data_IF_911583134684
#
_entry.id   IF_911583134684
#
_cell.length_a   1.000
_cell.length_b   1.000
_cell.length_c   1.000
_cell.angle_alpha   90.00
_cell.angle_beta   90.00
_cell.angle_gamma   90.00
#
_symmetry.space_group_name_H-M   'P 1'
#
loop_
_entity.id
_entity.type
_entity.pdbx_description
1 polymer ?
#
# COMPACT_ATOMS: atom_id res chain seq x y z
N UNK A 1 88.73 -15.09 -8.98
CA UNK A 1 87.98 -15.71 -7.79
C UNK A 1 86.84 -14.56 -6.85
N UNK A 2 85.83 -15.64 -6.19
CA UNK A 2 85.08 -14.72 -5.24
C UNK A 2 84.28 -13.59 -5.68
N UNK A 3 83.04 -13.62 -5.16
CA UNK A 3 81.81 -13.91 -4.93
C UNK A 3 80.40 -13.48 -5.36
N UNK A 4 79.76 -13.96 -6.25
CA UNK A 4 78.00 -13.38 -5.74
C UNK A 4 77.66 -12.93 -4.51
N UNK A 5 77.17 -12.37 -3.96
CA UNK A 5 76.17 -12.54 -2.95
C UNK A 5 74.72 -12.24 -3.92
N UNK A 6 73.93 -12.97 -3.83
CA UNK A 6 72.94 -13.02 -3.68
C UNK A 6 72.10 -12.52 -2.51
N UNK A 7 71.10 -11.57 -2.80
CA UNK A 7 70.35 -11.16 -1.73
C UNK A 7 68.86 -12.04 -2.28
N UNK A 8 68.38 -13.06 -0.87
CA UNK A 8 67.43 -13.75 -1.17
C UNK A 8 66.51 -12.64 -0.23
N UNK A 9 65.36 -11.85 -0.94
CA UNK A 9 64.43 -10.98 -0.38
C UNK A 9 63.10 -12.43 0.05
N UNK A 10 63.64 -12.46 0.86
CA UNK A 10 62.29 -13.24 1.85
C UNK A 10 60.74 -12.73 1.90
N UNK A 11 60.39 -12.95 1.06
CA UNK A 11 58.91 -12.52 0.43
C UNK A 11 58.14 -13.39 1.72
N UNK A 12 57.35 -12.62 2.51
CA UNK A 12 56.29 -13.30 3.43
C UNK A 12 54.94 -13.48 2.29
N UNK A 13 54.88 -14.76 1.87
CA UNK A 13 53.61 -15.15 1.98
C UNK A 13 52.79 -15.27 2.89
N UNK A 14 52.40 -14.06 2.99
CA UNK A 14 50.50 -13.66 3.05
C UNK A 14 50.23 -14.90 2.17
N UNK A 15 49.34 -15.97 3.26
CA UNK A 15 48.13 -17.00 2.87
C UNK A 15 47.45 -15.73 3.12
N UNK A 16 46.53 -14.89 2.36
CA UNK A 16 45.50 -14.54 2.11
C UNK A 16 44.37 -16.02 2.18
N UNK A 17 43.84 -15.42 3.33
CA UNK A 17 42.66 -16.34 3.78
C UNK A 17 41.59 -16.24 2.22
N UNK A 18 41.77 -16.96 1.51
CA UNK A 18 40.41 -17.00 0.79
C UNK A 18 38.70 -17.15 1.88
N UNK A 19 39.05 -16.16 1.92
CA UNK A 19 37.51 -15.58 2.69
C UNK A 19 36.44 -15.78 1.68
N UNK A 20 35.80 -17.11 1.45
CA UNK A 20 34.42 -17.42 1.12
C UNK A 20 33.38 -15.88 0.97
N UNK A 21 33.53 -15.42 0.09
CA UNK A 21 32.23 -14.31 0.41
C UNK A 21 31.36 -15.01 0.07
N UNK A 22 30.77 -15.88 1.35
CA UNK A 22 29.50 -16.15 1.23
C UNK A 22 28.50 -15.00 1.33
N UNK A 23 28.19 -14.82 0.19
CA UNK A 23 26.91 -14.04 -0.02
C UNK A 23 25.90 -13.83 1.01
N UNK A 24 25.89 -14.10 2.27
CA UNK A 24 24.73 -13.62 3.48
C UNK A 24 23.88 -12.94 2.62
N UNK A 25 22.48 -14.35 2.95
CA UNK A 25 21.20 -14.48 2.59
C UNK A 25 20.96 -12.73 2.81
N UNK A 26 20.90 -12.18 2.31
CA UNK A 26 20.52 -10.45 2.15
C UNK A 26 19.12 -10.38 2.87
N UNK A 27 19.65 -10.50 4.62
CA UNK A 27 18.32 -11.00 5.63
C UNK A 27 16.96 -10.71 5.92
N UNK A 28 16.22 -11.73 5.43
CA UNK A 28 14.75 -11.16 6.39
C UNK A 28 14.65 -10.04 7.24
N UNK A 29 15.70 -9.77 8.30
CA UNK A 29 15.68 -8.74 9.06
C UNK A 29 15.19 -7.62 8.48
N UNK A 30 15.58 -7.16 7.27
CA UNK A 30 15.70 -5.95 7.18
C UNK A 30 14.00 -5.60 6.92
N UNK A 31 12.94 -6.57 7.09
CA UNK A 31 11.55 -6.29 7.09
C UNK A 31 10.98 -6.18 7.80
N UNK A 32 11.49 -6.47 9.27
CA UNK A 32 10.70 -6.29 10.57
C UNK A 32 10.54 -5.13 11.07
N UNK A 33 11.43 -3.52 10.83
CA UNK A 33 10.98 -2.52 11.53
C UNK A 33 11.03 -1.63 10.34
N UNK A 34 10.27 -2.22 9.40
CA UNK A 34 10.10 -0.73 8.66
C UNK A 34 9.11 -0.14 8.70
N UNK A 35 9.39 1.39 9.04
CA UNK A 35 8.42 2.26 9.25
C UNK A 35 7.18 2.83 8.17
N UNK A 36 6.14 3.23 8.42
CA UNK A 36 4.96 2.89 7.13
C UNK A 36 5.72 3.54 6.04
N UNK A 37 6.05 4.28 5.85
CA UNK A 37 6.94 4.98 4.53
C UNK A 37 7.81 3.81 3.52
N UNK A 38 8.56 3.36 4.35
CA UNK A 38 9.72 1.97 4.15
C UNK A 38 8.94 1.16 3.58
N UNK A 39 7.60 0.44 3.98
CA UNK A 39 6.83 -0.29 3.66
C UNK A 39 6.08 0.10 2.45
N UNK A 40 5.71 1.14 2.14
CA UNK A 40 5.24 1.68 0.85
C UNK A 40 6.29 1.37 0.19
N UNK A 41 7.54 2.22 0.03
CA UNK A 41 8.84 2.35 -0.67
C UNK A 41 8.80 1.00 -1.00
N UNK A 42 9.38 -0.23 -0.09
CA UNK A 42 9.44 -1.34 -0.48
C UNK A 42 7.97 -2.64 -1.39
N UNK A 43 7.10 -2.20 -1.06
CA UNK A 43 6.11 -2.63 -1.40
C UNK A 43 5.48 -2.17 -3.63
N UNK A 44 6.35 -0.93 -3.60
CA UNK A 44 6.29 -0.44 -4.72
C UNK A 44 7.31 -0.47 -5.20
N UNK A 45 8.44 -1.09 -4.86
CA UNK A 45 9.86 -1.55 -5.67
C UNK A 45 9.67 -3.20 -6.17
N UNK A 46 8.67 -4.06 -4.80
CA UNK A 46 8.48 -5.33 -5.22
C UNK A 46 7.56 -5.37 -6.53
N UNK A 47 6.23 -4.69 -6.59
CA UNK A 47 5.22 -4.22 -7.25
C UNK A 47 5.98 -3.96 -8.98
N UNK A 48 7.03 -3.07 -8.82
CA UNK A 48 7.39 -3.05 -10.10
C UNK A 48 8.18 -3.39 -10.60
N UNK A 49 9.12 -4.43 -10.06
CA UNK A 49 10.23 -5.83 -10.33
C UNK A 49 9.31 -6.65 -10.96
N UNK A 50 8.23 -7.05 -10.25
CA UNK A 50 7.65 -8.34 -10.94
C UNK A 50 6.51 -7.81 -11.96
N UNK A 51 5.97 -6.29 -12.29
CA UNK A 51 5.80 -6.28 -13.06
C UNK A 51 6.45 -6.17 -14.54
N UNK A 52 8.06 -6.07 -14.38
CA UNK A 52 8.89 -6.56 -14.97
C UNK A 52 9.57 -7.69 -15.72
N UNK A 53 10.07 -8.55 -14.49
CA UNK A 53 10.62 -10.11 -14.79
C UNK A 53 9.43 -11.14 -14.51
N UNK A 54 8.21 -10.80 -14.52
CA UNK A 54 6.79 -11.70 -14.25
C UNK A 54 7.26 -12.47 -12.70
N UNK A 55 7.82 -12.49 -11.67
CA UNK A 55 8.17 -13.67 -10.76
C UNK A 55 6.63 -14.56 -9.97
N UNK A 56 5.53 -13.31 -9.92
CA UNK A 56 4.51 -14.07 -9.20
C UNK A 56 3.72 -14.06 -10.59
N UNK A 57 2.47 -15.02 -9.63
CA UNK A 57 1.36 -15.31 -10.63
C UNK A 57 0.63 -13.92 -10.90
N UNK A 58 -0.42 -14.07 -11.87
CA UNK A 58 -1.29 -12.87 -11.74
C UNK A 58 -2.50 -12.32 -10.73
N UNK A 59 -2.49 -13.69 -9.68
CA UNK A 59 -3.78 -13.28 -8.63
C UNK A 59 -2.63 -12.72 -7.32
N UNK A 60 -1.08 -13.36 -7.49
CA UNK A 60 -0.53 -12.99 -6.67
C UNK A 60 0.09 -11.16 -6.76
N UNK A 61 0.10 -10.95 -7.94
CA UNK A 61 0.78 -9.95 -8.64
C UNK A 61 -0.41 -8.64 -8.18
N UNK A 62 -1.53 -9.36 -8.12
CA UNK A 62 -3.24 -8.44 -7.78
C UNK A 62 -3.19 -8.38 -6.15
N UNK A 63 -2.63 -9.30 -5.75
CA UNK A 63 -2.35 -9.36 -3.81
C UNK A 63 -1.65 -8.41 -3.61
N UNK A 64 -0.40 -8.12 -4.16
CA UNK A 64 0.49 -7.45 -3.66
C UNK A 64 0.50 -5.83 -4.09
N UNK A 65 -0.45 -5.74 -4.97
CA UNK A 65 -0.65 -3.93 -5.23
C UNK A 65 -2.09 -3.92 -4.86
N UNK A 66 -2.67 -4.95 -4.44
CA UNK A 66 -3.95 -3.97 -3.46
C UNK A 66 -3.06 -3.87 -1.70
N UNK A 67 -2.48 -4.75 -1.29
CA UNK A 67 -1.27 -4.25 -0.34
C UNK A 67 -0.59 -2.68 -0.63
N UNK A 68 0.15 -3.19 -1.43
CA UNK A 68 0.90 -1.32 -1.69
C UNK A 68 -0.22 -0.31 -1.67
N UNK A 69 -1.15 -0.39 -2.23
CA UNK A 69 -2.74 0.63 -1.66
C UNK A 69 -2.95 0.90 -0.87
N UNK A 70 -3.05 -0.30 0.47
CA UNK A 70 -3.54 -0.16 1.65
C UNK A 70 -2.43 0.16 2.55
N UNK A 71 -1.38 0.02 2.28
CA UNK A 71 0.06 0.92 3.12
C UNK A 71 0.34 2.21 2.85
N UNK A 72 0.01 2.78 1.63
CA UNK A 72 -0.26 4.05 1.21
C UNK A 72 -1.01 4.48 2.25
N UNK A 73 -2.50 4.62 1.90
CA UNK A 73 -3.60 4.75 3.03
C UNK A 73 -3.22 4.84 4.26
N UNK A 74 -2.59 3.97 4.96
CA UNK A 74 -1.94 3.59 5.94
C UNK A 74 -1.00 4.64 6.91
N UNK A 75 0.30 4.93 5.64
CA UNK A 75 1.05 5.72 5.67
C UNK A 75 1.19 6.79 5.68
N UNK A 76 0.12 7.30 4.90
CA UNK A 76 -0.34 9.17 4.74
C UNK A 76 -1.51 9.09 5.77
N UNK A 77 -2.43 7.98 6.57
CA UNK A 77 -2.48 8.22 8.29
C UNK A 77 -1.16 8.35 8.99
N UNK A 78 -0.33 7.99 9.13
CA UNK A 78 0.82 7.90 10.19
C UNK A 78 1.46 9.23 9.82
N UNK A 79 1.95 9.67 8.56
CA UNK A 79 2.64 10.73 8.24
C UNK A 79 2.25 11.50 7.44
N UNK A 80 2.86 12.37 6.14
CA UNK A 80 2.12 12.84 5.41
C UNK A 80 1.33 12.29 3.90
N UNK A 81 0.58 12.63 3.19
CA UNK A 81 0.44 12.31 2.07
C UNK A 81 0.81 12.39 0.61
N UNK A 82 2.40 13.30 1.10
CA UNK A 82 3.58 13.62 0.66
C UNK A 82 4.22 12.60 0.87
N UNK A 83 4.60 12.41 1.73
CA UNK A 83 5.60 11.84 2.19
C UNK A 83 5.57 9.96 1.51
N UNK A 84 4.44 9.61 1.80
CA UNK A 84 3.55 7.89 0.99
C UNK A 84 3.99 7.60 0.02
N UNK A 85 3.43 8.81 -0.97
CA UNK A 85 3.70 9.40 -2.56
C UNK A 85 5.36 9.53 -2.98
N UNK A 86 6.00 10.15 -2.27
CA UNK A 86 7.34 10.15 -2.30
C UNK A 86 8.30 8.56 -2.12
N UNK A 87 7.98 7.58 -1.12
CA UNK A 87 7.90 6.53 -0.79
C UNK A 87 7.95 5.79 -1.70
N UNK A 88 6.71 5.54 -2.65
CA UNK A 88 6.32 5.13 -3.37
C UNK A 88 7.23 5.45 -4.71
N UNK A 89 7.42 6.19 -5.14
CA UNK A 89 8.02 7.06 -5.92
C UNK A 89 9.39 6.71 -6.21
N UNK A 90 9.89 6.54 -5.10
CA UNK A 90 11.52 5.80 -4.75
C UNK A 90 11.74 4.28 -4.88
N UNK A 91 10.32 3.43 -4.62
CA UNK A 91 10.08 2.25 -4.55
C UNK A 91 10.59 2.14 -5.99
N UNK A 92 9.54 2.62 -6.73
CA UNK A 92 9.24 2.51 -8.26
C UNK A 92 10.74 2.50 -8.99
N UNK A 93 11.45 3.53 -8.24
CA UNK A 93 12.86 3.62 -9.08
C UNK A 93 13.44 2.56 -8.80
N UNK A 94 13.70 2.22 -7.62
CA UNK A 94 14.63 0.82 -7.44
C UNK A 94 13.78 -0.52 -8.01
N UNK A 95 12.30 -0.48 -7.84
CA UNK A 95 12.05 -1.62 -8.35
C UNK A 95 12.72 -1.29 -10.02
N UNK A 96 12.56 -0.32 -11.07
CA UNK A 96 12.45 -0.49 -12.51
C UNK A 96 14.43 -1.00 -12.84
N UNK A 97 15.43 -0.55 -11.78
CA UNK A 97 17.03 -0.77 -11.52
C UNK A 97 17.26 -2.24 -11.12
N UNK A 98 16.21 -2.62 -10.59
CA UNK A 98 16.12 -4.37 -9.72
C UNK A 98 16.61 -4.97 -11.05
N UNK A 99 17.90 -5.88 -11.26
CA UNK A 99 18.06 -6.88 -12.42
C UNK A 99 16.57 -8.28 -12.26
N UNK A 100 17.08 -9.16 -13.49
CA UNK A 100 16.01 -10.26 -13.62
C UNK A 100 16.52 -11.64 -13.13
N UNK A 101 16.69 -11.94 -11.65
CA UNK A 101 17.04 -13.16 -11.37
C UNK A 101 16.55 -13.59 -9.70
N UNK A 102 17.28 -14.69 -9.47
CA UNK A 102 17.13 -15.34 -7.84
C UNK A 102 17.05 -13.78 -7.07
N UNK A 103 17.73 -13.27 -6.63
CA UNK A 103 17.82 -12.35 -5.42
C UNK A 103 16.23 -11.39 -6.09
N UNK A 104 16.06 -10.92 -7.31
CA UNK A 104 14.45 -10.03 -7.21
C UNK A 104 13.64 -11.08 -7.02
N UNK A 105 13.86 -12.16 -7.54
CA UNK A 105 12.55 -13.04 -6.78
C UNK A 105 12.36 -12.97 -5.66
N UNK A 106 13.34 -13.72 -4.50
CA UNK A 106 13.64 -13.71 -3.44
C UNK A 106 13.10 -12.63 -2.67
N UNK A 107 13.20 -11.48 -2.98
CA UNK A 107 13.32 -10.44 -2.91
C UNK A 107 11.46 -9.64 -2.93
N UNK A 108 10.85 -10.18 -3.92
CA UNK A 108 9.44 -9.72 -4.64
C UNK A 108 8.27 -11.10 -3.18
N UNK A 109 9.07 -11.78 -3.34
CA UNK A 109 8.20 -13.37 -2.81
C UNK A 109 8.36 -12.90 -1.15
N UNK A 110 9.43 -12.43 -0.40
CA UNK A 110 9.44 -12.37 0.72
C UNK A 110 8.69 -11.24 0.86
N UNK A 111 8.60 -9.89 0.10
CA UNK A 111 7.80 -9.14 0.22
C UNK A 111 6.27 -8.84 0.63
N UNK A 112 5.88 -10.30 -0.10
CA UNK A 112 4.32 -10.88 -0.30
C UNK A 112 4.06 -11.12 1.16
N UNK A 113 5.10 -12.55 1.12
CA UNK A 113 4.68 -13.15 2.81
C UNK A 113 5.02 -12.50 3.73
N UNK A 114 5.95 -11.18 4.10
CA UNK A 114 6.12 -10.06 4.95
C UNK A 114 4.62 -9.31 4.78
N UNK A 115 3.98 -8.50 3.78
CA UNK A 115 2.55 -8.24 3.82
C UNK A 115 1.29 -8.86 3.89
N UNK A 116 1.49 -10.86 3.89
CA UNK A 116 0.41 -11.53 4.54
C UNK A 116 -0.12 -11.24 5.78
N UNK A 117 1.54 -11.66 6.49
CA UNK A 117 1.64 -11.62 7.69
C UNK A 117 1.31 -10.22 8.45
N UNK A 118 1.77 -9.14 8.02
CA UNK A 118 1.29 -8.49 8.47
C UNK A 118 -0.41 -8.02 8.72
N UNK A 119 -0.96 -8.32 7.15
CA UNK A 119 -2.03 -8.17 7.45
C UNK A 119 -3.41 -8.86 8.36
N UNK A 120 -2.63 -10.23 8.18
CA UNK A 120 -3.30 -11.49 9.19
C UNK A 120 -3.33 -10.48 10.77
N UNK A 121 -1.33 -10.15 10.96
CA UNK A 121 -1.88 -9.64 12.35
C UNK A 121 -2.87 -8.81 12.65
N UNK A 122 -2.78 -7.66 11.52
CA UNK A 122 -3.42 -6.42 12.04
C UNK A 122 -5.23 -6.87 11.84
N UNK A 123 -5.71 -8.38 11.48
CA UNK A 123 -6.77 -8.35 11.75
C UNK A 123 -7.08 -9.18 12.92
N UNK A 124 -5.90 -9.48 13.32
CA UNK A 124 -5.70 -10.63 14.65
C UNK A 124 -6.12 -9.58 16.00
N UNK A 125 -5.23 -8.49 15.97
CA UNK A 125 -5.74 -7.19 16.65
C UNK A 125 -6.95 -6.23 16.80
N UNK A 126 -7.47 -6.41 16.03
CA UNK A 126 -8.98 -5.96 15.09
C UNK A 126 -9.81 -6.88 15.86
N UNK A 127 -9.60 -8.12 15.94
CA UNK A 127 -10.78 -9.17 16.86
C UNK A 127 -10.46 -9.09 18.06
N UNK A 128 -9.62 -8.54 18.37
CA UNK A 128 -9.55 -8.62 20.08
C UNK A 128 -9.44 -7.33 20.68
N UNK A 129 -9.55 -6.24 19.78
CA UNK A 129 -10.42 -5.11 20.56
C UNK A 129 -12.04 -5.08 20.38
N UNK A 130 -12.60 -6.29 19.55
CA UNK A 130 -13.78 -5.72 19.79
C UNK A 130 -14.50 -6.93 21.09
N UNK A 131 -13.83 -7.51 21.50
CA UNK A 131 -14.10 -8.51 22.55
C UNK A 131 -14.39 -7.55 23.70
N UNK A 132 -13.22 -6.61 23.68
CA UNK A 132 -13.16 -5.98 25.45
C UNK A 132 -14.55 -4.55 25.31
N UNK A 133 -14.72 -4.38 23.88
CA UNK A 133 -16.14 -3.41 23.96
C UNK A 133 -17.28 -3.95 24.43
N UNK A 134 -17.42 -5.19 24.49
CA UNK A 134 -18.80 -6.12 24.79
C UNK A 134 -19.40 -5.87 26.51
N UNK A 135 -18.79 -5.48 27.14
CA UNK A 135 -19.32 -5.16 28.70
C UNK A 135 -19.53 -4.12 28.71
N UNK A 136 -20.41 -3.65 28.56
CA UNK A 136 -21.73 -2.14 29.30
C UNK A 136 -22.90 -2.59 29.12
N UNK A 137 -23.75 -3.22 30.45
CA UNK A 137 -25.11 -3.20 30.37
C UNK A 137 -25.68 -1.62 30.02
N UNK A 138 -26.79 -2.02 28.98
CA UNK A 138 -27.55 -0.34 28.15
C UNK A 138 -28.23 -0.56 29.34
N UNK A 139 -28.81 0.48 30.40
CA UNK A 139 -29.85 0.29 31.08
C UNK A 139 -30.91 0.95 30.16
N UNK A 140 -32.02 0.11 29.83
CA UNK A 140 -32.90 -0.08 28.45
C UNK A 140 -33.98 1.84 29.19
N UNK A 141 -33.63 2.76 28.38
CA UNK A 141 -34.93 3.76 28.20
C UNK A 141 -35.95 3.33 27.01
N UNK A 142 -36.55 2.79 27.51
CA UNK A 142 -38.19 3.04 26.17
C UNK A 142 -38.40 4.15 26.41
N UNK A 143 -38.43 4.73 25.24
CA UNK A 143 -39.32 6.18 24.67
C UNK A 143 -38.87 6.29 22.96
N UNK A 144 -40.18 5.54 22.70
CA UNK A 144 -40.67 5.99 21.58
C UNK A 144 -39.74 7.28 20.61
N UNK A 145 -39.55 6.34 19.18
CA UNK A 145 -39.53 7.21 18.06
C UNK A 145 -39.44 6.10 16.99
N UNK A 146 -40.92 6.02 16.52
CA UNK A 146 -41.02 5.48 15.03
C UNK A 146 -41.17 6.55 13.81
N UNK A 147 -40.56 7.38 13.60
CA UNK A 147 -40.54 8.70 12.74
C UNK A 147 -39.13 9.14 12.25
N UNK A 148 -38.04 8.10 13.51
CA UNK A 148 -37.23 8.91 12.88
C UNK A 148 -35.56 7.74 12.07
N UNK A 149 -36.56 6.55 12.49
CA UNK A 149 -35.99 5.39 11.22
C UNK A 149 -36.19 5.67 9.67
N UNK A 150 -37.41 6.00 9.55
CA UNK A 150 -37.25 5.79 7.98
C UNK A 150 -36.12 7.50 7.37
N UNK A 151 -36.40 8.36 7.80
CA UNK A 151 -35.45 9.25 7.60
C UNK A 151 -34.18 8.72 7.64
N UNK A 152 -33.45 8.01 9.02
CA UNK A 152 -32.44 7.86 8.90
C UNK A 152 -31.90 6.72 7.49
N UNK A 153 -32.67 6.11 7.30
CA UNK A 153 -32.55 5.22 6.02
C UNK A 153 -31.84 6.33 4.78
N UNK A 154 -32.51 6.85 4.66
CA UNK A 154 -32.63 8.02 3.53
C UNK A 154 -31.10 8.99 3.76
N UNK A 155 -31.16 9.13 5.22
CA UNK A 155 -29.43 9.62 5.22
C UNK A 155 -28.50 8.50 5.05
N UNK A 156 -28.56 7.18 5.16
CA UNK A 156 -27.59 6.44 5.44
C UNK A 156 -27.27 6.10 3.78
N UNK A 157 -28.02 5.86 2.68
CA UNK A 157 -27.85 5.52 1.17
C UNK A 157 -26.85 6.91 0.81
N UNK A 158 -27.23 8.34 1.32
CA UNK A 158 -26.41 8.72 0.48
C UNK A 158 -24.46 8.86 0.92
N UNK A 159 -24.30 8.70 2.37
CA UNK A 159 -23.33 8.84 2.55
C UNK A 159 -22.49 7.46 1.63
N UNK A 160 -22.76 6.52 1.53
CA UNK A 160 -22.28 5.50 1.04
C UNK A 160 -22.14 5.77 -0.23
N UNK A 161 -22.98 5.84 -0.77
CA UNK A 161 -23.15 6.69 -2.47
C UNK A 161 -21.95 7.63 -2.61
N UNK A 162 -22.37 8.63 -1.84
CA UNK A 162 -21.45 9.83 -2.11
C UNK A 162 -19.39 9.17 -2.30
N UNK A 163 -19.33 8.45 -0.95
CA UNK A 163 -17.73 7.84 -0.90
C UNK A 163 -17.87 7.22 -1.97
N UNK A 164 -18.42 6.60 -2.69
CA UNK A 164 -18.29 5.41 -3.96
C UNK A 164 -17.66 6.32 -5.41
N UNK A 165 -18.88 7.76 -5.07
CA UNK A 165 -18.39 8.66 -6.57
C UNK A 165 -17.18 8.98 -6.07
N UNK A 166 -16.51 9.40 -4.77
CA UNK A 166 -15.43 10.43 -4.72
C UNK A 166 -14.30 9.59 -4.93
N UNK A 167 -14.69 7.84 -4.39
CA UNK A 167 -13.53 6.82 -4.82
C UNK A 167 -13.52 6.65 -6.42
N UNK A 168 -14.66 6.80 -6.89
CA UNK A 168 -14.84 6.35 -8.65
C UNK A 168 -13.83 7.52 -9.52
N UNK A 169 -13.94 9.13 -8.67
CA UNK A 169 -13.45 9.80 -9.22
C UNK A 169 -11.89 9.75 -8.93
N UNK A 170 -11.62 9.54 -7.90
CA UNK A 170 -10.23 9.13 -7.16
C UNK A 170 -9.38 8.07 -8.42
N UNK A 171 -10.49 6.68 -8.55
CA UNK A 171 -9.56 5.88 -9.50
C UNK A 171 -9.49 6.23 -10.93
N UNK A 172 -10.00 7.49 -11.30
CA UNK A 172 -10.13 7.98 -12.37
C UNK A 172 -9.13 8.86 -12.63
N UNK A 173 -8.49 10.15 -11.39
CA UNK A 173 -7.56 10.79 -11.43
C UNK A 173 -6.36 9.82 -11.48
N UNK A 174 -6.49 8.45 -10.86
CA UNK A 174 -4.88 7.74 -10.96
C UNK A 174 -4.65 7.49 -12.32
N UNK A 175 -5.71 7.07 -12.56
CA UNK A 175 -5.58 6.68 -14.74
C UNK A 175 -4.96 8.01 -15.47
N UNK A 176 -5.46 8.78 -15.37
CA UNK A 176 -5.83 10.01 -16.37
C UNK A 176 -5.13 11.13 -16.25
N UNK A 177 -4.70 11.35 -14.63
CA UNK A 177 -4.24 12.54 -14.12
C UNK A 177 -4.35 13.62 -14.35
N UNK A 178 -5.45 14.02 -14.16
CA UNK A 178 -6.20 14.99 -14.89
C UNK A 178 -6.07 16.40 -13.56
N UNK A 179 -6.08 16.21 -12.33
CA UNK A 179 -5.36 17.35 -11.69
C UNK A 179 -4.06 17.56 -11.42
N UNK A 180 -4.28 18.84 -11.38
CA UNK A 180 -2.59 19.30 -11.06
C UNK A 180 -2.17 18.81 -9.78
N UNK A 181 -1.08 18.36 -9.65
CA UNK A 181 -0.09 17.65 -8.40
C UNK A 181 -0.58 18.74 -7.00
N UNK A 182 -0.56 19.15 -6.74
CA UNK A 182 -1.35 20.35 -5.03
C UNK A 182 -2.65 20.26 -5.20
N UNK A 183 -4.09 19.62 -6.21
CA UNK A 183 -5.29 19.46 -6.25
C UNK A 183 -5.39 17.74 -5.96
N UNK A 184 -4.58 16.80 -6.66
CA UNK A 184 -4.63 15.54 -6.37
C UNK A 184 -4.24 15.07 -5.03
N UNK A 185 -3.16 16.08 -4.18
CA UNK A 185 -2.88 15.83 -2.83
C UNK A 185 -4.04 16.19 -2.10
N UNK A 186 -5.13 17.37 -2.42
CA UNK A 186 -5.92 17.59 -1.82
C UNK A 186 -7.15 16.57 -1.77
N UNK A 187 -7.73 16.33 -3.10
CA UNK A 187 -8.61 15.32 -3.31
C UNK A 187 -8.27 14.28 -2.28
N UNK A 188 -6.72 13.54 -2.68
CA UNK A 188 -6.76 12.39 -1.75
C UNK A 188 -6.84 12.31 -0.16
N UNK A 189 -6.60 13.73 0.43
CA UNK A 189 -7.38 13.63 1.90
C UNK A 189 -8.77 13.47 1.96
N UNK A 190 -9.36 13.90 1.21
CA UNK A 190 -11.09 14.26 0.93
C UNK A 190 -11.12 12.66 0.72
N UNK A 191 -10.63 11.35 -0.05
CA UNK A 191 -11.07 10.26 -0.10
C UNK A 191 -10.87 9.74 0.89
N UNK A 192 -9.72 10.11 1.91
CA UNK A 192 -9.48 9.43 3.04
C UNK A 192 -9.87 9.64 3.97
N UNK A 193 -10.74 10.84 4.26
CA UNK A 193 -11.51 11.08 5.17
C UNK A 193 -13.00 10.94 4.95
N UNK A 194 -13.17 10.67 3.56
CA UNK A 194 -14.82 9.87 3.63
C UNK A 194 -14.49 8.31 3.42
N UNK A 195 -13.52 7.95 3.36
CA UNK A 195 -13.12 6.31 3.82
C UNK A 195 -13.03 5.82 5.24
N UNK A 196 -12.30 6.78 6.15
CA UNK A 196 -13.09 6.96 7.67
C UNK A 196 -14.23 7.50 8.13
N UNK A 197 -15.09 8.34 7.27
CA UNK A 197 -16.80 8.37 7.80
C UNK A 197 -17.11 7.27 7.71
N UNK A 198 -17.00 6.29 6.29
CA UNK A 198 -17.81 5.19 6.25
C UNK A 198 -17.76 3.94 7.14
N UNK A 199 -16.05 4.09 7.32
CA UNK A 199 -15.82 3.05 8.39
C UNK A 199 -16.61 2.81 9.34
N UNK A 200 -16.65 4.29 10.32
CA UNK A 200 -17.64 4.60 11.61
C UNK A 200 -19.01 4.17 11.06
N UNK A 201 -19.53 4.20 10.41
CA UNK A 201 -21.18 3.88 9.90
C UNK A 201 -21.53 2.54 9.54
N UNK A 202 -20.60 2.51 8.45
CA UNK A 202 -20.96 0.39 7.98
C UNK A 202 -19.53 -0.82 8.00
N UNK A 203 -20.33 -1.79 7.78
CA UNK A 203 -19.40 -3.12 8.28
C UNK A 203 -18.22 -2.95 7.24
N UNK A 204 -17.17 -4.00 7.19
CA UNK A 204 -15.74 -3.86 6.24
C UNK A 204 -16.10 -4.34 5.27
N UNK A 205 -17.46 -4.98 5.18
CA UNK A 205 -18.03 -5.89 3.68
C UNK A 205 -18.61 -4.86 3.06
N UNK A 206 -19.35 -3.87 3.60
CA UNK A 206 -19.93 -2.78 2.76
C UNK A 206 -19.22 -2.33 2.31
N UNK A 207 -18.28 -1.53 3.10
CA UNK A 207 -17.37 -0.51 2.05
C UNK A 207 -16.11 -0.90 1.03
N UNK A 208 -16.32 -2.44 1.54
CA UNK A 208 -15.40 -2.93 0.33
C UNK A 208 -16.14 -3.00 -0.63
N UNK A 209 -17.33 -3.66 -0.97
CA UNK A 209 -18.42 -3.71 -1.80
C UNK A 209 -18.45 -2.12 -2.80
N UNK A 210 -18.81 -1.16 -2.01
CA UNK A 210 -18.83 0.15 -2.70
C UNK A 210 -17.50 0.51 -3.17
N UNK A 211 -16.12 0.24 -2.35
CA UNK A 211 -14.63 0.29 -2.97
C UNK A 211 -14.99 0.02 -4.81
N UNK A 212 -14.76 -1.66 -4.09
CA UNK A 212 -14.72 -2.39 -5.47
C UNK A 212 -16.02 -1.83 -6.65
N UNK A 213 -16.86 -1.52 -6.20
CA UNK A 213 -17.66 -1.01 -7.38
C UNK A 213 -17.35 0.18 -7.93
N UNK A 214 -16.97 0.69 -6.76
CA UNK A 214 -16.07 2.31 -7.63
C UNK A 214 -15.31 2.14 -8.49
N UNK A 215 -14.25 1.32 -8.21
CA UNK A 215 -13.09 0.81 -8.91
C UNK A 215 -13.86 0.10 -10.64
N UNK A 216 -14.29 -0.95 -10.25
CA UNK A 216 -15.23 -1.03 -12.10
C UNK A 216 -15.68 -0.52 -12.45
N UNK A 217 -16.41 0.88 -11.99
CA UNK A 217 -17.50 2.14 -12.81
C UNK A 217 -16.02 3.19 -13.43
N UNK A 218 -14.94 3.57 -12.63
CA UNK A 218 -13.91 3.67 -12.88
C UNK A 218 -12.91 2.82 -14.25
N UNK A 219 -12.67 1.63 -14.15
CA UNK A 219 -11.96 0.94 -15.65
C UNK A 219 -13.38 1.03 -16.36
N UNK A 220 -14.66 0.80 -16.27
CA UNK A 220 -15.42 0.99 -17.42
C UNK A 220 -15.76 1.99 -17.79
N UNK A 221 -15.04 3.56 -17.31
CA UNK A 221 -14.99 4.31 -18.45
C UNK A 221 -14.39 4.12 -19.37
N UNK A 222 -14.34 4.76 -20.58
CA UNK A 222 -13.94 4.34 -21.71
C UNK A 222 -12.70 5.86 -21.47
N UNK A 223 -12.03 6.07 -22.58
CA UNK A 223 -10.63 6.97 -22.52
C UNK A 223 -10.15 8.09 -21.61
N UNK A 224 -9.20 8.71 -21.11
CA UNK A 224 -9.67 9.55 -20.48
C UNK A 224 -9.56 10.93 -21.32
N UNK A 225 -10.50 11.27 -21.24
CA UNK A 225 -11.60 12.69 -21.96
C UNK A 225 -11.95 13.93 -20.95
N UNK A 226 -12.13 14.79 -21.41
CA UNK A 226 -13.00 15.77 -20.97
C UNK A 226 -13.86 15.54 -19.99
N UNK A 227 -14.51 14.55 -20.56
CA UNK A 227 -15.77 13.58 -19.35
C UNK A 227 -15.32 13.10 -17.76
N UNK A 228 -14.19 12.55 -18.28
CA UNK A 228 -13.08 11.74 -17.34
C UNK A 228 -12.96 12.81 -15.97
N UNK A 229 -12.22 14.01 -16.76
CA UNK A 229 -12.11 15.12 -16.23
C UNK A 229 -13.15 15.74 -15.15
N UNK A 230 -13.94 15.85 -15.91
CA UNK A 230 -15.42 16.42 -14.95
C UNK A 230 -16.43 15.58 -14.00
N UNK A 231 -15.93 13.95 -13.98
CA UNK A 231 -15.82 13.39 -12.95
C UNK A 231 -15.34 13.66 -12.08
N UNK A 232 -13.57 13.88 -12.14
CA UNK A 232 -12.65 13.82 -11.45
C UNK A 232 -12.80 15.11 -10.44
N UNK A 233 -13.42 16.47 -11.09
CA UNK A 233 -13.33 17.77 -10.57
C UNK A 233 -14.37 17.94 -9.80
N UNK A 234 -15.69 17.00 -9.83
CA UNK A 234 -16.92 16.84 -9.58
C UNK A 234 -16.38 16.11 -8.27
N UNK A 235 -15.63 15.07 -8.20
CA UNK A 235 -15.08 14.39 -7.02
C UNK A 235 -14.56 14.90 -5.85
N UNK A 236 -13.39 16.47 -6.74
CA UNK A 236 -12.91 17.28 -6.17
C UNK A 236 -13.84 18.35 -5.13
N UNK A 237 -14.58 18.33 -5.67
CA UNK A 237 -15.88 19.45 -5.11
C UNK A 237 -16.62 18.82 -3.97
N UNK A 238 -17.07 17.47 -4.56
CA UNK A 238 -18.40 16.61 -3.46
C UNK A 238 -17.97 17.02 -2.23
#
# INVERSE_FOLDING_TARGET
MRKLTHMVISLPLLVAPLALVGVAPVKAQQVQNVGPTGAVKLLAQSTTADAKCRYLTRSENAELSDYLTKAEVGAAGMTTAGDAQQARRDGKKLGKTMACGQTGEGLVRATLDAARRAMAAARAQQKSKKVVTRQQPQRRIVVRRQSDRQLATIGNITSLTRYRRVTEAYYLERRCQTLPRSQAVRFWKKVVASHNAVLKKYTPSQVKKAKNGAEMAANNRGPCSSRTARIVQSGLRS
#
